data_IF_832072412962
#
_entry.id   IF_832072412962
#
_cell.length_a   1.000
_cell.length_b   1.000
_cell.length_c   1.000
_cell.angle_alpha   90.00
_cell.angle_beta   90.00
_cell.angle_gamma   90.00
#
_symmetry.space_group_name_H-M   'P 1'
#
loop_
_entity.id
_entity.type
_entity.pdbx_description
1 polymer ?
#
# COMPACT_ATOMS: atom_id res chain seq x y z
N UNK A 1 16.65 2.62 -15.17
CA UNK A 1 16.25 3.35 -13.71
C UNK A 1 17.03 3.15 -13.03
N UNK A 2 16.76 4.22 -11.71
CA UNK A 2 17.85 4.59 -10.71
C UNK A 2 17.55 4.02 -9.33
N UNK A 3 16.10 3.08 -9.08
CA UNK A 3 15.56 2.87 -8.00
C UNK A 3 15.32 1.18 -8.44
N UNK A 4 15.55 0.23 -7.01
CA UNK A 4 14.44 -0.77 -6.66
C UNK A 4 13.70 -1.22 -5.90
N UNK A 5 13.31 -2.26 -6.71
CA UNK A 5 11.47 -2.71 -6.00
C UNK A 5 11.73 -3.77 -5.01
N UNK A 6 11.79 -4.08 -3.99
CA UNK A 6 11.87 -5.44 -2.89
C UNK A 6 10.66 -5.48 -2.41
N UNK A 7 10.22 -6.72 -2.04
CA UNK A 7 9.39 -7.33 -1.05
C UNK A 7 9.38 -7.96 0.37
N UNK A 8 10.88 -7.74 0.23
CA UNK A 8 11.40 -8.15 1.90
C UNK A 8 11.10 -7.19 2.98
N UNK A 9 10.39 -8.05 3.92
CA UNK A 9 9.97 -7.49 5.15
C UNK A 9 11.14 -6.54 5.64
N UNK A 10 12.70 -7.19 6.12
CA UNK A 10 13.30 -6.86 6.69
C UNK A 10 13.91 -5.15 5.81
N UNK A 11 13.25 -5.20 5.01
CA UNK A 11 13.99 -4.01 4.12
C UNK A 11 12.80 -2.23 4.73
N UNK A 12 12.33 -2.61 4.93
CA UNK A 12 11.08 -1.55 5.44
C UNK A 12 11.49 -0.60 6.49
N UNK A 13 11.86 0.65 5.98
CA UNK A 13 11.95 1.86 6.45
C UNK A 13 11.23 2.41 7.31
N UNK A 14 10.44 2.08 8.85
CA UNK A 14 9.60 2.84 9.18
C UNK A 14 10.16 3.77 10.04
N UNK A 15 10.98 4.30 10.10
CA UNK A 15 11.05 5.61 10.64
C UNK A 15 11.31 6.52 9.01
N UNK A 16 11.44 6.38 8.35
CA UNK A 16 11.03 7.11 6.63
C UNK A 16 9.86 6.84 6.26
N UNK A 17 8.63 5.88 6.44
CA UNK A 17 7.60 5.55 5.78
C UNK A 17 6.50 6.04 6.78
N UNK A 18 6.96 5.98 8.33
CA UNK A 18 5.89 6.37 9.24
C UNK A 18 5.16 7.86 9.27
N UNK A 19 6.34 9.02 8.70
CA UNK A 19 6.20 10.21 9.01
C UNK A 19 5.08 10.41 7.48
N UNK A 20 5.13 9.87 6.47
CA UNK A 20 4.26 10.23 5.44
C UNK A 20 3.03 9.75 5.65
N UNK A 21 2.85 8.14 6.46
CA UNK A 21 1.36 7.92 6.71
C UNK A 21 0.81 8.31 7.77
N UNK A 22 1.62 9.47 8.40
CA UNK A 22 0.67 10.08 9.71
C UNK A 22 0.08 11.25 9.22
N UNK A 23 0.81 11.80 8.00
CA UNK A 23 0.11 13.10 7.11
C UNK A 23 -0.92 12.46 6.13
N UNK A 24 -1.09 11.25 5.78
CA UNK A 24 -1.24 11.15 4.84
C UNK A 24 -3.42 11.60 5.17
N UNK A 25 -4.09 11.59 3.95
CA UNK A 25 -5.41 12.03 4.62
C UNK A 25 -6.37 10.66 4.90
N UNK A 26 -5.90 8.96 4.74
CA UNK A 26 -6.19 8.08 4.93
C UNK A 26 -5.47 7.68 6.15
N UNK A 27 -5.39 8.33 6.58
CA UNK A 27 -4.29 7.72 8.08
C UNK A 27 -3.65 9.24 8.83
N UNK A 28 -4.58 10.08 8.92
CA UNK A 28 -4.08 11.42 9.67
C UNK A 28 -4.04 11.05 10.69
N UNK A 29 -2.57 11.18 11.94
CA UNK A 29 -2.49 11.10 13.04
C UNK A 29 -2.06 9.88 13.56
N UNK A 30 -2.26 8.73 12.71
CA UNK A 30 -2.14 7.58 13.21
C UNK A 30 -0.69 7.18 14.14
N UNK A 31 -1.42 6.21 15.25
CA UNK A 31 0.19 5.91 15.88
C UNK A 31 1.12 5.36 15.70
N UNK A 32 2.50 5.54 15.82
CA UNK A 32 3.21 4.38 15.40
C UNK A 32 2.89 3.35 15.12
N UNK A 33 2.48 2.90 17.09
CA UNK A 33 2.37 1.05 17.17
C UNK A 33 1.75 0.29 16.46
N UNK A 34 0.49 1.26 16.08
CA UNK A 34 -0.59 1.23 14.98
C UNK A 34 0.05 0.65 13.84
N UNK A 35 0.67 1.76 13.09
CA UNK A 35 1.51 1.11 11.62
C UNK A 35 2.73 0.08 12.30
N UNK A 36 3.38 -0.21 13.02
CA UNK A 36 4.20 -1.29 13.30
C UNK A 36 3.48 -2.50 13.20
N UNK A 37 2.49 -1.98 14.01
CA UNK A 37 1.44 -3.63 13.99
C UNK A 37 0.81 -4.15 12.40
N UNK A 38 0.26 -2.67 11.86
CA UNK A 38 -0.19 -3.28 10.62
C UNK A 38 0.56 -3.74 9.33
N UNK A 39 1.94 -3.30 9.38
CA UNK A 39 3.05 -3.50 8.94
C UNK A 39 3.76 -4.95 9.03
N UNK A 40 3.91 -5.52 10.27
CA UNK A 40 4.32 -6.83 10.65
C UNK A 40 3.35 -7.93 10.17
N UNK A 41 1.88 -7.65 10.11
CA UNK A 41 0.79 -8.40 9.60
C UNK A 41 0.44 -8.05 8.33
N UNK A 42 1.46 -7.46 7.25
CA UNK A 42 0.84 -7.15 5.73
C UNK A 42 2.39 -7.51 4.38
N UNK A 43 1.37 -7.74 3.59
CA UNK A 43 2.89 -8.01 2.70
C UNK A 43 3.03 -6.54 2.35
N UNK A 44 4.60 -6.07 2.35
CA UNK A 44 4.56 -4.94 2.03
C UNK A 44 5.87 -4.90 0.43
N UNK A 45 5.55 -3.97 -0.30
CA UNK A 45 6.53 -3.75 -1.29
C UNK A 45 7.36 -2.31 -0.99
N UNK A 46 8.19 -2.47 -0.99
CA UNK A 46 9.54 -0.76 -1.12
C UNK A 46 9.73 -0.53 -2.46
N UNK A 47 10.42 0.78 -2.62
CA UNK A 47 11.30 1.74 -3.27
C UNK A 47 12.32 2.04 -2.96
N UNK A 48 13.36 1.42 -3.30
CA UNK A 48 14.44 2.37 -2.74
C UNK A 48 15.35 2.61 -3.83
N UNK A 49 16.04 4.04 -3.68
CA UNK A 49 17.29 4.53 -4.07
C UNK A 49 18.46 4.97 -3.34
N UNK A 50 19.75 4.20 -3.57
CA UNK A 50 20.83 4.50 -2.86
C UNK A 50 20.79 3.98 -1.39
N UNK A 51 19.56 3.19 -1.44
CA UNK A 51 19.55 2.47 0.23
C UNK A 51 18.68 3.39 0.64
N UNK A 52 18.17 4.30 0.45
CA UNK A 52 17.17 5.12 1.12
C UNK A 52 15.82 4.55 0.89
N UNK A 53 14.80 4.48 1.46
CA UNK A 53 13.14 3.91 0.88
C UNK A 53 12.53 5.44 0.14
N UNK A 54 11.89 5.44 -1.04
CA UNK A 54 11.09 6.25 -1.66
C UNK A 54 9.97 6.26 -1.81
N UNK A 55 9.77 5.02 -1.52
CA UNK A 55 7.79 4.64 -1.75
C UNK A 55 8.05 2.86 -0.82
N UNK A 56 6.11 3.10 -1.28
CA UNK A 56 5.68 1.96 0.00
C UNK A 56 4.43 1.55 -0.81
N UNK A 57 3.98 0.35 -0.75
CA UNK A 57 2.94 -0.49 -0.62
C UNK A 57 2.49 -1.52 -0.30
N UNK A 58 1.23 -1.31 0.64
CA UNK A 58 0.84 -2.36 1.48
C UNK A 58 -0.67 -3.51 1.08
N UNK A 59 -0.17 -4.62 1.74
CA UNK A 59 -1.39 -5.68 1.30
C UNK A 59 -1.47 -6.24 2.61
N UNK A 60 -3.00 -6.27 2.90
CA UNK A 60 -3.86 -6.73 3.62
C UNK A 60 -4.64 -8.25 2.74
N UNK A 61 -3.94 -9.27 3.48
CA UNK A 61 -4.43 -10.71 2.71
C UNK A 61 -4.77 -12.24 3.65
N UNK A 62 -5.25 -12.38 3.32
CA UNK A 62 -5.48 -13.71 3.84
C UNK A 62 -4.34 -14.85 3.02
N UNK A 63 -3.85 -14.39 1.85
CA UNK A 63 -3.07 -15.03 1.04
C UNK A 63 -3.54 -16.06 0.20
N UNK A 64 -4.49 -16.09 -0.11
CA UNK A 64 -5.29 -17.21 -0.20
C UNK A 64 -6.72 -16.81 -1.36
N UNK A 65 -7.48 -15.94 -0.68
CA UNK A 65 -8.58 -15.56 -1.83
C UNK A 65 -9.00 -14.34 -2.04
N UNK A 66 -8.32 -13.28 -1.03
CA UNK A 66 -8.45 -12.06 -1.24
C UNK A 66 -7.35 -11.01 -0.39
N UNK A 67 -7.34 -9.60 -1.44
CA UNK A 67 -6.10 -8.47 -0.89
C UNK A 67 -6.77 -7.63 -0.81
N UNK A 68 -6.67 -6.51 0.16
CA UNK A 68 -7.00 -5.47 -0.04
C UNK A 68 -5.52 -4.26 0.22
N UNK A 69 -5.86 -3.60 -1.30
CA UNK A 69 -4.31 -2.81 -1.29
C UNK A 69 -4.41 -1.56 -0.64
N UNK A 70 -3.06 -1.02 -0.01
CA UNK A 70 -3.31 0.07 0.81
C UNK A 70 -2.18 0.88 0.96
N UNK A 71 -2.25 1.90 2.02
CA UNK A 71 -0.71 2.48 1.35
C UNK A 71 0.18 2.58 0.70
N UNK A 72 -0.54 3.35 -0.52
CA UNK A 72 0.70 3.20 -1.91
C UNK A 72 0.86 4.88 -1.65
N UNK A 73 1.97 5.20 -1.57
CA UNK A 73 2.91 6.35 -1.20
C UNK A 73 4.26 6.66 -1.91
N UNK A 74 4.58 7.81 -2.99
CA UNK A 74 6.01 7.61 -3.11
C UNK A 74 5.97 8.75 -2.53
N UNK A 75 7.43 9.44 -2.21
CA UNK A 75 7.69 10.61 -2.24
C UNK A 75 7.57 11.48 -2.92
N UNK A 76 7.59 12.75 -2.66
CA UNK A 76 7.05 13.81 -3.23
C UNK A 76 8.09 14.09 -4.97
N UNK A 77 9.49 14.26 -4.15
CA UNK A 77 10.31 14.27 -5.07
C UNK A 77 10.78 12.84 -6.15
N UNK A 78 9.99 11.80 -5.92
CA UNK A 78 10.41 10.80 -6.77
C UNK A 78 8.96 10.30 -7.57
N UNK A 79 8.20 11.73 -7.36
CA UNK A 79 7.08 11.27 -8.35
C UNK A 79 7.27 10.86 -9.82
N UNK A 80 5.78 10.84 -10.55
CA UNK A 80 5.99 10.86 -12.06
C UNK A 80 7.22 9.74 -12.28
N UNK A 81 7.83 9.06 -11.76
CA UNK A 81 8.63 8.12 -12.68
C UNK A 81 8.06 6.88 -12.90
N UNK A 82 6.84 6.01 -12.71
CA UNK A 82 6.14 5.00 -12.22
C UNK A 82 6.43 4.29 -11.21
N UNK A 83 6.70 4.93 -10.34
CA UNK A 83 7.23 4.16 -8.90
C UNK A 83 5.97 3.74 -8.25
N UNK A 84 4.49 4.15 -8.46
CA UNK A 84 3.76 3.19 -7.82
C UNK A 84 2.96 1.97 -8.52
N UNK A 85 3.01 2.42 -9.56
CA UNK A 85 2.83 1.39 -10.37
C UNK A 85 3.64 -0.03 -10.45
N UNK A 86 5.00 0.24 -10.12
CA UNK A 86 6.02 -0.69 -10.20
C UNK A 86 5.92 -1.70 -8.79
N UNK A 87 5.62 -1.16 -7.81
CA UNK A 87 4.90 -1.07 -6.33
C UNK A 87 3.94 -2.29 -6.31
N UNK A 88 3.00 -2.14 -6.61
CA UNK A 88 1.74 -2.72 -6.68
C UNK A 88 1.53 -3.52 -7.92
N UNK A 89 2.40 -3.92 -8.88
CA UNK A 89 2.73 -4.68 -10.47
C UNK A 89 3.79 -5.68 -9.08
N UNK A 90 4.79 -5.09 -8.16
CA UNK A 90 5.53 -5.93 -7.42
C UNK A 90 4.51 -7.37 -6.84
N UNK A 91 3.76 -6.27 -6.08
CA UNK A 91 2.81 -6.99 -5.57
C UNK A 91 1.99 -8.18 -5.60
N UNK A 92 1.30 -7.98 -7.08
CA UNK A 92 0.60 -8.48 -7.45
C UNK A 92 1.14 -9.75 -8.05
N UNK A 93 2.39 -9.98 -8.63
CA UNK A 93 3.22 -10.99 -9.18
C UNK A 93 4.11 -11.62 -7.58
N UNK A 94 3.68 -11.03 -6.53
CA UNK A 94 3.71 -11.78 -5.26
C UNK A 94 3.66 -13.16 -5.14
N UNK A 95 4.82 -14.24 -5.10
CA UNK A 95 4.17 -15.82 -4.86
C UNK A 95 3.47 -16.28 -4.22
N UNK A 96 3.29 -14.94 -2.71
CA UNK A 96 1.90 -15.89 -1.96
C UNK A 96 0.97 -15.29 -2.47
N UNK A 97 0.69 -14.50 -3.64
CA UNK A 97 -1.04 -13.93 -3.69
C UNK A 97 -1.13 -14.62 -5.48
N UNK A 98 -1.04 -15.54 -5.63
CA UNK A 98 -1.35 -16.20 -6.99
C UNK A 98 -2.67 -16.69 -7.05
N UNK A 99 -3.16 -17.44 -5.83
CA UNK A 99 -4.79 -17.85 -5.92
C UNK A 99 -5.62 -17.10 -5.16
N UNK A 100 -5.53 -15.70 -5.77
CA UNK A 100 -6.80 -14.72 -5.63
C UNK A 100 -7.01 -14.29 -6.22
N UNK A 101 -8.65 -14.05 -5.53
CA UNK A 101 -9.88 -13.88 -7.00
C UNK A 101 -10.28 -12.77 -6.82
N UNK A 102 -9.53 -11.98 -6.08
CA UNK A 102 -10.65 -10.58 -5.66
C UNK A 102 -9.26 -9.85 -5.45
N UNK A 103 -8.78 -8.39 -5.74
CA UNK A 103 -8.26 -7.33 -5.37
C UNK A 103 -8.71 -6.18 -5.18
N UNK A 104 -9.15 -5.59 -4.19
CA UNK A 104 -9.14 -3.98 -3.54
C UNK A 104 -8.95 -2.98 -3.20
N UNK A 105 -9.52 -2.34 -3.74
CA UNK A 105 -8.45 -0.58 -3.36
C UNK A 105 -9.53 0.57 -2.86
N UNK A 106 -9.27 1.28 -2.36
CA UNK A 106 -10.31 2.58 -1.81
C UNK A 106 -9.20 3.56 -2.71
N UNK A 107 -9.32 4.57 -3.85
CA UNK A 107 -8.96 5.73 -3.93
C UNK A 107 -9.84 7.17 -3.94
N UNK A 108 -9.18 8.61 -3.48
CA UNK A 108 -10.12 9.38 -3.50
C UNK A 108 -9.92 9.98 -5.09
N UNK A 109 -8.31 9.97 -5.62
CA UNK A 109 -8.31 10.75 -6.46
C UNK A 109 -6.81 9.81 -7.76
N UNK A 110 -6.52 8.62 -7.31
CA UNK A 110 -5.88 7.86 -7.96
C UNK A 110 -6.02 6.92 -9.06
N UNK A 111 -7.38 6.90 -9.45
CA UNK A 111 -8.41 5.70 -10.23
C UNK A 111 -7.06 6.06 -11.73
N UNK A 112 -6.32 6.74 -12.31
CA UNK A 112 -5.34 6.58 -13.40
C UNK A 112 -4.60 5.90 -13.21
N UNK A 113 -4.29 5.86 -12.16
CA UNK A 113 -2.70 4.76 -11.37
C UNK A 113 -3.06 3.35 -11.67
N UNK A 114 -4.32 3.02 -10.83
CA UNK A 114 -4.95 1.80 -11.24
C UNK A 114 -6.10 1.07 -12.25
N UNK A 115 -6.42 1.86 -12.98
CA UNK A 115 -7.13 1.38 -14.08
C UNK A 115 -5.81 0.64 -15.54
N UNK A 116 -4.78 0.93 -15.41
CA UNK A 116 -3.96 0.19 -17.05
C UNK A 116 -3.68 -1.04 -15.76
N UNK A 117 -3.87 -1.32 -14.58
CA UNK A 117 -3.21 -2.74 -14.02
C UNK A 117 -4.53 -3.34 -13.76
N UNK A 118 -5.63 -3.44 -14.48
CA UNK A 118 -6.81 -4.28 -14.40
C UNK A 118 -7.95 -3.98 -13.71
N UNK A 119 -7.54 -2.77 -12.31
CA UNK A 119 -8.85 -2.13 -11.43
C UNK A 119 -9.53 -1.96 -12.06
N UNK A 120 -10.59 -1.76 -12.38
CA UNK A 120 -11.88 -1.64 -12.34
C UNK A 120 -12.76 -0.89 -11.18
N UNK A 121 -13.81 0.17 -11.61
CA UNK A 121 -14.88 1.02 -10.78
C UNK A 121 -15.49 -0.40 -10.40
N UNK A 122 -16.26 -0.82 -8.70
CA UNK A 122 -17.10 -1.46 -8.21
C UNK A 122 -18.43 -1.11 -8.17
N UNK A 123 -19.30 -2.21 -8.24
CA UNK A 123 -21.32 -1.69 -8.45
C UNK A 123 -21.28 -1.33 -6.64
N UNK A 124 -21.17 -0.10 -6.26
CA UNK A 124 -21.59 0.86 -4.89
C UNK A 124 -22.51 0.24 -4.59
N UNK A 125 -23.54 -0.56 -4.94
CA UNK A 125 -24.72 -1.10 -4.37
C UNK A 125 -24.69 -2.67 -3.48
N UNK A 126 -23.48 -3.01 -4.06
CA UNK A 126 -23.38 -4.42 -3.26
C UNK A 126 -22.24 -4.29 -2.27
N UNK A 127 -21.90 -3.18 -2.21
CA UNK A 127 -19.91 -3.08 -1.36
C UNK A 127 -20.98 -2.09 0.11
N UNK A 128 -20.96 -2.49 1.17
CA UNK A 128 -20.76 -1.77 2.28
C UNK A 128 -19.41 -1.81 3.39
N UNK A 129 -19.66 -0.87 4.03
CA UNK A 129 -18.24 -0.75 4.97
C UNK A 129 -18.95 -0.44 6.48
N UNK A 130 -18.17 -0.84 7.51
CA UNK A 130 -18.40 -0.50 9.28
C UNK A 130 -17.13 0.40 9.18
N UNK A 131 -17.67 1.72 9.69
CA UNK A 131 -16.18 2.29 10.65
C UNK A 131 -16.34 2.76 11.43
N UNK A 132 -16.00 1.72 13.00
CA UNK A 132 -16.03 2.08 14.11
C UNK A 132 -15.64 3.40 14.65
N UNK A 133 -15.69 3.37 16.25
CA UNK A 133 -14.99 4.44 16.48
C UNK A 133 -13.52 4.34 16.56
N UNK A 134 -12.87 4.95 16.10
CA UNK A 134 -11.05 4.52 16.06
C UNK A 134 -10.44 5.12 17.07
N UNK A 135 -10.66 4.86 18.11
CA UNK A 135 -10.08 5.73 19.72
C UNK A 135 -8.58 5.14 19.93
N UNK A 136 -8.53 4.44 19.38
CA UNK A 136 -6.62 3.32 19.43
C UNK A 136 -6.07 4.17 18.59
N UNK A 137 -6.58 4.93 17.24
CA UNK A 137 -6.08 5.23 15.72
C UNK A 137 -4.85 6.39 16.35
N UNK A 138 -4.84 7.36 17.17
CA UNK A 138 -4.53 8.73 17.36
C UNK A 138 -3.55 8.65 18.79
#
# INVERSE_FOLDING_TARGET
>A
MDYEVSTDPARVQLDVVYPWLRDCYWSTGVRRDVVERAFANSLVAGAYRGGRQIGVARVVSDRATFAWLCDVFVEPGSRGGGIATALVEALIAHPELQTLRRWMLATRDAHAVYRPLGFASVDATIWMEYRPDAAGWT
#
